data_IF_995499434208
#
_entry.id   IF_995499434208
#
_cell.length_a   1.000
_cell.length_b   1.000
_cell.length_c   1.000
_cell.angle_alpha   90.00
_cell.angle_beta   90.00
_cell.angle_gamma   90.00
#
_symmetry.space_group_name_H-M   'P 1'
#
loop_
_entity.id
_entity.type
_entity.pdbx_description
1 polymer ?
#
# COMPACT_ATOMS: atom_id res chain seq x y z
N UNK A 1 38.95 14.35 42.08
CA UNK A 1 40.04 14.03 41.00
C UNK A 1 41.02 12.98 41.82
N UNK A 2 41.15 11.86 40.77
CA UNK A 2 42.52 10.47 41.30
C UNK A 2 43.37 11.54 41.61
N UNK A 3 44.25 10.56 42.98
CA UNK A 3 45.14 11.13 43.46
C UNK A 3 46.76 10.09 42.88
N UNK A 4 47.44 11.33 42.49
CA UNK A 4 48.66 11.23 42.06
C UNK A 4 49.54 11.20 42.92
N UNK A 5 50.44 10.04 43.47
CA UNK A 5 51.73 9.85 44.64
C UNK A 5 53.14 10.13 44.11
N UNK A 6 53.16 10.06 42.61
CA UNK A 6 54.19 10.31 42.19
C UNK A 6 54.43 11.81 41.56
N UNK A 7 55.74 12.14 41.92
CA UNK A 7 56.14 13.58 41.94
C UNK A 7 56.92 13.82 41.42
N UNK A 8 57.11 14.82 39.87
CA UNK A 8 58.54 14.92 39.75
C UNK A 8 59.98 15.65 40.32
N UNK A 9 60.55 14.97 40.67
CA UNK A 9 61.68 15.43 41.32
C UNK A 9 62.52 16.70 40.88
N UNK A 10 63.09 17.51 41.36
CA UNK A 10 64.10 18.51 41.05
C UNK A 10 63.49 19.72 39.85
N UNK A 11 62.11 19.91 39.88
CA UNK A 11 61.73 20.76 38.86
C UNK A 11 61.52 22.19 39.11
N UNK A 12 61.89 22.98 40.38
CA UNK A 12 62.17 24.33 40.09
C UNK A 12 63.33 24.80 39.58
N UNK A 13 62.85 25.86 39.17
CA UNK A 13 63.88 27.06 37.98
C UNK A 13 65.23 26.71 38.26
N UNK A 14 65.24 26.90 39.83
CA UNK A 14 66.62 27.22 40.20
C UNK A 14 67.34 25.50 40.67
N UNK A 15 66.44 24.41 40.44
CA UNK A 15 66.90 23.37 41.04
C UNK A 15 68.70 23.12 40.76
N UNK A 16 69.40 22.10 41.66
CA UNK A 16 70.10 21.88 41.18
C UNK A 16 70.58 20.61 40.52
N UNK A 17 70.69 20.68 38.97
CA UNK A 17 70.64 20.15 37.65
C UNK A 17 71.47 20.60 36.96
N UNK A 18 72.20 19.30 36.46
CA UNK A 18 73.14 19.88 35.26
C UNK A 18 72.66 20.19 34.19
N UNK A 19 73.09 21.64 33.44
CA UNK A 19 72.10 22.07 32.25
C UNK A 19 72.33 21.36 31.21
N UNK A 20 71.00 20.81 30.13
CA UNK A 20 71.72 20.28 28.93
C UNK A 20 72.42 19.40 28.02
N UNK A 21 72.88 21.02 27.71
CA UNK A 21 74.30 20.77 26.86
C UNK A 21 75.53 19.96 27.48
N UNK A 22 75.78 20.37 28.91
CA UNK A 22 76.64 19.99 29.88
C UNK A 22 76.26 18.24 29.96
N UNK A 23 75.33 18.04 30.38
CA UNK A 23 74.47 16.39 30.03
C UNK A 23 74.97 15.52 29.15
N UNK A 24 74.48 16.25 28.29
CA UNK A 24 74.63 15.65 26.64
C UNK A 24 75.75 15.32 26.49
N UNK A 25 76.83 16.11 27.05
CA UNK A 25 78.25 15.83 27.00
C UNK A 25 78.93 15.29 27.52
N UNK A 26 78.42 14.62 28.79
CA UNK A 26 78.66 13.92 29.65
C UNK A 26 79.34 12.59 29.56
N UNK A 27 80.37 12.13 29.95
CA UNK A 27 80.61 10.76 29.07
C UNK A 27 80.03 9.52 30.09
N UNK A 28 79.53 10.00 31.70
CA UNK A 28 78.73 9.25 32.27
C UNK A 28 77.92 8.67 30.96
N UNK A 29 76.93 9.15 30.42
CA UNK A 29 75.83 9.51 30.11
C UNK A 29 75.82 7.87 29.24
N UNK A 30 76.55 8.03 28.85
CA UNK A 30 77.25 6.01 27.97
C UNK A 30 77.58 5.12 28.93
N UNK A 31 78.23 5.52 29.44
CA UNK A 31 79.83 4.46 30.38
C UNK A 31 78.98 4.11 31.93
N UNK A 32 77.76 5.15 32.11
CA UNK A 32 76.91 5.07 33.90
C UNK A 32 78.36 6.05 34.34
N UNK A 33 78.16 6.21 35.97
CA UNK A 33 79.01 6.64 36.98
C UNK A 33 79.70 5.34 37.14
N UNK A 34 81.16 5.21 36.70
CA UNK A 34 81.84 4.11 36.80
C UNK A 34 82.57 3.68 38.38
N UNK A 35 83.32 5.03 38.64
CA UNK A 35 83.84 5.07 40.08
C UNK A 35 84.27 6.77 40.29
N UNK A 36 84.53 7.11 41.78
CA UNK A 36 84.66 8.27 41.85
C UNK A 36 83.17 8.93 42.63
N UNK A 37 83.18 10.11 42.41
CA UNK A 37 82.08 10.95 43.55
C UNK A 37 81.34 11.51 41.80
N UNK A 38 80.26 11.09 41.87
CA UNK A 38 79.34 12.00 41.13
C UNK A 38 78.68 13.68 41.33
N UNK A 39 78.66 13.98 40.81
CA UNK A 39 77.92 15.48 41.40
C UNK A 39 76.74 15.48 41.69
N UNK A 40 75.99 16.15 42.72
CA UNK A 40 75.16 16.38 42.80
C UNK A 40 73.81 16.86 42.02
N UNK A 41 74.36 17.69 41.22
CA UNK A 41 73.95 17.95 40.13
C UNK A 41 73.42 17.19 39.19
N UNK A 42 74.67 16.11 38.43
CA UNK A 42 74.21 15.04 37.88
C UNK A 42 73.24 14.22 38.12
N UNK A 43 73.34 13.37 39.17
CA UNK A 43 72.37 12.65 39.71
C UNK A 43 71.21 13.29 39.81
N UNK A 44 70.93 14.63 40.39
CA UNK A 44 69.92 15.04 39.85
C UNK A 44 69.14 15.51 38.49
N UNK A 45 69.55 15.32 38.15
CA UNK A 45 69.41 15.45 36.32
C UNK A 45 68.77 13.90 36.20
N UNK A 46 69.37 13.18 36.27
CA UNK A 46 69.01 11.90 36.04
C UNK A 46 68.12 11.27 37.17
N UNK A 47 67.56 11.57 37.68
CA UNK A 47 66.55 11.28 38.58
C UNK A 47 65.35 12.32 38.16
N UNK A 48 65.69 13.54 37.81
CA UNK A 48 64.63 14.21 37.42
C UNK A 48 64.25 13.63 36.29
N UNK A 49 65.06 13.07 34.95
CA UNK A 49 64.18 12.55 34.00
C UNK A 49 63.24 11.29 33.87
N UNK A 50 64.02 10.45 35.19
CA UNK A 50 63.10 9.29 35.72
C UNK A 50 61.86 9.50 35.83
N UNK A 51 61.77 10.47 37.21
CA UNK A 51 60.44 10.82 38.03
C UNK A 51 59.65 11.88 36.89
N UNK A 52 60.29 12.57 36.50
CA UNK A 52 59.26 13.50 35.09
C UNK A 52 58.42 12.60 34.44
N UNK A 53 58.90 11.41 33.81
CA UNK A 53 58.36 10.78 33.31
C UNK A 53 57.44 9.75 33.82
N UNK A 54 57.88 9.88 34.97
CA UNK A 54 57.25 8.60 36.10
C UNK A 54 55.78 8.98 36.30
N UNK A 55 55.66 10.10 36.29
CA UNK A 55 54.92 11.19 37.00
C UNK A 55 54.17 11.77 36.17
N UNK A 56 54.23 12.15 34.85
CA UNK A 56 53.16 12.33 33.54
C UNK A 56 52.63 11.24 33.19
N UNK A 57 53.46 9.72 33.16
CA UNK A 57 52.47 8.91 33.35
C UNK A 57 51.27 8.32 34.31
N UNK A 58 52.12 8.21 35.35
CA UNK A 58 51.15 8.34 36.16
C UNK A 58 49.83 9.36 36.56
N UNK A 59 49.68 10.77 36.08
CA UNK A 59 49.13 11.40 36.18
C UNK A 59 47.92 11.15 35.09
N UNK A 60 48.71 10.74 33.97
CA UNK A 60 48.03 10.78 32.85
C UNK A 60 46.65 9.24 32.93
N UNK A 61 47.54 8.47 33.86
CA UNK A 61 46.84 7.20 34.34
C UNK A 61 45.60 7.57 35.19
N UNK A 62 45.82 8.25 36.30
CA UNK A 62 45.24 9.46 37.08
C UNK A 62 43.65 10.05 36.12
N UNK A 63 44.49 10.29 35.70
CA UNK A 63 42.76 11.29 35.04
C UNK A 63 41.89 10.73 33.76
N UNK A 64 42.74 9.78 33.41
CA UNK A 64 42.08 9.14 31.99
C UNK A 64 40.90 7.99 33.23
N UNK A 65 41.73 6.98 34.03
CA UNK A 65 41.27 5.72 34.67
C UNK A 65 40.02 6.48 35.64
N UNK A 66 40.17 7.39 36.54
CA UNK A 66 39.55 8.38 37.40
C UNK A 66 40.27 7.39 38.54
N UNK A 67 41.11 6.86 39.07
CA UNK A 67 41.38 5.92 39.57
C UNK A 67 43.02 6.44 40.33
N UNK A 68 42.77 6.04 41.48
CA UNK A 68 44.19 6.85 42.37
C UNK A 68 45.04 5.69 42.30
N UNK A 69 46.38 6.55 41.79
CA UNK A 69 47.86 5.85 41.78
C UNK A 69 48.72 6.44 42.39
N UNK A 70 48.40 5.53 43.66
CA UNK A 70 49.32 5.84 45.21
C UNK A 70 51.28 4.95 44.41
N UNK A 71 52.49 5.24 45.24
CA UNK A 71 53.25 5.13 45.87
C UNK A 71 53.63 3.67 46.94
N UNK A 72 52.79 2.62 46.27
CA UNK A 72 52.56 1.54 47.34
C UNK A 72 53.28 0.12 46.75
N UNK A 73 53.98 0.00 45.73
CA UNK A 73 54.73 -0.96 45.22
C UNK A 73 53.99 -2.09 44.41
N UNK A 74 52.68 -1.66 44.06
CA UNK A 74 51.82 -2.05 43.51
C UNK A 74 51.73 -2.15 41.52
N UNK A 75 52.51 -2.51 41.44
CA UNK A 75 53.03 -2.52 39.59
C UNK A 75 51.68 -3.05 39.20
N UNK A 76 51.04 -4.30 39.42
CA UNK A 76 50.34 -4.55 38.70
C UNK A 76 49.08 -3.93 38.65
N UNK A 77 48.62 -3.55 40.28
CA UNK A 77 47.54 -2.51 40.10
C UNK A 77 47.66 -1.43 39.60
N UNK A 78 48.91 -0.45 39.24
CA UNK A 78 49.04 0.34 38.44
C UNK A 78 49.06 -0.13 36.66
N UNK A 79 49.91 -1.45 36.28
CA UNK A 79 49.65 -2.09 34.94
C UNK A 79 47.87 -2.08 34.23
N UNK A 80 47.80 -2.54 35.36
CA UNK A 80 45.67 -2.41 35.49
C UNK A 80 45.05 -1.11 35.47
N UNK A 81 45.25 0.12 36.03
CA UNK A 81 44.85 1.28 35.92
C UNK A 81 45.85 1.76 34.87
N UNK A 82 46.43 1.64 34.21
CA UNK A 82 47.44 2.08 33.13
C UNK A 82 46.26 1.37 31.46
N UNK A 83 46.08 0.39 32.18
CA UNK A 83 45.30 -0.36 30.53
C UNK A 83 44.22 0.07 30.34
N UNK A 84 43.38 0.05 31.69
CA UNK A 84 41.80 1.32 31.57
C UNK A 84 42.28 2.46 31.23
N UNK A 85 42.93 3.17 31.61
CA UNK A 85 43.36 4.63 31.14
C UNK A 85 43.47 4.76 29.22
N UNK A 86 44.56 3.58 29.15
CA UNK A 86 44.33 3.79 27.74
C UNK A 86 43.10 3.55 26.61
N UNK A 87 42.36 2.30 27.29
CA UNK A 87 41.17 1.76 26.69
C UNK A 87 40.05 3.20 26.45
N UNK A 88 40.55 3.87 27.12
CA UNK A 88 39.47 5.36 26.93
C UNK A 88 40.05 6.05 26.15
N UNK A 89 41.23 6.79 25.65
CA UNK A 89 41.90 7.46 24.32
C UNK A 89 42.40 6.24 23.20
N UNK A 90 42.29 4.86 23.15
CA UNK A 90 42.40 4.25 22.34
C UNK A 90 41.17 2.83 22.28
N UNK A 91 40.35 2.71 21.38
CA UNK A 91 39.44 2.08 21.00
C UNK A 91 40.32 0.18 21.40
N UNK A 92 40.07 -0.65 21.93
CA UNK A 92 40.18 -2.00 22.00
C UNK A 92 40.63 -2.60 20.73
N UNK A 93 41.36 -3.38 20.28
CA UNK A 93 41.44 -4.24 19.02
C UNK A 93 39.97 -5.37 18.79
N UNK A 94 39.49 -5.31 18.41
CA UNK A 94 38.38 -5.73 17.88
C UNK A 94 38.35 -6.44 16.57
N UNK A 95 38.19 -7.57 16.13
CA UNK A 95 38.27 -8.22 15.23
C UNK A 95 37.02 -7.67 14.21
N UNK A 96 36.41 -7.29 14.25
CA UNK A 96 35.33 -6.72 13.28
C UNK A 96 35.80 -5.43 12.87
N UNK A 97 36.38 -4.66 13.69
CA UNK A 97 36.75 -3.12 13.74
C UNK A 97 38.14 -3.19 12.24
N UNK A 98 38.79 -4.19 12.97
CA UNK A 98 40.13 -4.83 12.45
C UNK A 98 39.59 -5.11 10.66
N UNK A 99 38.63 -5.89 10.67
CA UNK A 99 37.71 -5.98 9.17
C UNK A 99 37.57 -5.02 8.23
N UNK A 100 37.21 -3.28 9.08
CA UNK A 100 36.57 -2.47 8.50
C UNK A 100 38.01 -1.93 8.43
N UNK A 101 38.93 -1.87 8.97
CA UNK A 101 40.32 -0.87 8.80
C UNK A 101 41.12 -1.33 7.72
N UNK A 102 40.65 -2.48 7.85
CA UNK A 102 41.82 -3.45 6.73
C UNK A 102 41.24 -3.48 5.11
N UNK A 103 40.01 -2.74 5.37
CA UNK A 103 39.31 -2.41 3.71
C UNK A 103 40.16 -1.14 2.84
N UNK A 104 40.37 -1.02 1.80
CA UNK A 104 40.93 -0.04 0.57
C UNK A 104 39.74 1.06 0.32
N UNK A 105 39.54 1.88 1.07
CA UNK A 105 38.38 2.65 1.31
C UNK A 105 38.35 2.96 -1.03
N UNK A 106 37.63 2.92 -1.64
CA UNK A 106 37.48 4.03 -2.83
C UNK A 106 36.16 4.53 -3.36
N UNK A 107 36.33 5.41 -4.14
CA UNK A 107 34.78 6.19 -4.61
C UNK A 107 33.98 5.06 -4.91
N UNK A 108 32.58 5.68 -4.36
CA UNK A 108 31.07 4.56 -4.49
C UNK A 108 31.10 3.39 -4.10
N UNK A 109 31.76 2.55 -3.25
CA UNK A 109 31.86 1.53 -2.36
C UNK A 109 31.16 2.07 -1.21
N UNK A 110 30.53 0.69 -0.47
CA UNK A 110 29.98 0.68 0.84
C UNK A 110 30.57 -0.48 0.97
N UNK A 111 31.31 -0.52 2.59
CA UNK A 111 31.43 -1.35 3.22
C UNK A 111 30.34 -2.26 3.78
N UNK A 112 30.31 -3.34 3.79
CA UNK A 112 29.56 -3.95 4.35
C UNK A 112 29.98 -5.51 5.11
N UNK A 113 29.49 -5.90 6.28
CA UNK A 113 29.51 -7.41 6.56
C UNK A 113 29.46 -8.71 5.71
N UNK A 114 30.78 -9.37 5.50
CA UNK A 114 30.21 -11.02 4.65
C UNK A 114 30.49 -12.33 5.30
N UNK A 115 30.75 -12.12 6.65
CA UNK A 115 30.77 -12.86 6.93
C UNK A 115 31.17 -12.57 8.99
N UNK A 116 31.16 -13.03 9.88
CA UNK A 116 31.70 -13.15 11.60
C UNK A 116 32.97 -12.43 11.29
N UNK A 117 33.27 -11.23 11.77
CA UNK A 117 34.42 -10.60 11.77
C UNK A 117 35.21 -10.15 10.28
N UNK A 118 34.68 -10.42 9.42
CA UNK A 118 34.99 -10.15 7.84
C UNK A 118 34.23 -8.54 7.15
N UNK A 119 34.35 -8.28 6.72
CA UNK A 119 33.96 -6.94 5.96
C UNK A 119 34.49 -7.10 4.49
N UNK A 120 33.78 -6.65 3.83
CA UNK A 120 34.11 -6.74 2.09
C UNK A 120 33.52 -5.32 1.68
N UNK A 121 34.12 -4.34 0.46
CA UNK A 121 33.34 -3.30 -0.25
C UNK A 121 32.38 -4.32 -1.25
N UNK A 122 31.17 -3.57 -1.50
CA UNK A 122 30.25 -3.52 -2.86
C UNK A 122 30.50 -2.57 -3.13
N UNK A 123 29.65 -2.17 -4.58
CA UNK A 123 29.17 -1.13 -5.29
C UNK A 123 27.64 -0.43 -4.95
N UNK A 124 28.40 1.11 -4.66
CA UNK A 124 26.80 1.94 -4.07
C UNK A 124 27.39 2.82 -5.62
N UNK A 125 26.21 1.89 -6.30
CA UNK A 125 25.35 2.31 -7.57
C UNK A 125 25.02 4.12 -7.33
N UNK A 126 24.73 4.93 -8.71
CA UNK A 126 24.67 6.49 -8.57
C UNK A 126 23.17 6.28 -8.27
N UNK A 127 22.39 5.09 -8.74
CA UNK A 127 21.17 4.75 -8.51
C UNK A 127 20.41 4.69 -7.43
N UNK A 128 21.27 3.91 -6.60
CA UNK A 128 21.33 3.45 -4.96
C UNK A 128 21.53 4.94 -4.49
N UNK A 129 22.84 5.62 -4.58
CA UNK A 129 22.90 7.27 -4.38
C UNK A 129 21.47 7.85 -4.03
N UNK A 130 20.75 7.61 -5.54
CA UNK A 130 19.90 8.67 -5.59
C UNK A 130 18.73 8.45 -4.70
N UNK A 131 18.58 6.78 -4.66
CA UNK A 131 16.83 6.45 -3.65
C UNK A 131 17.67 6.75 -2.35
N UNK A 132 18.59 6.50 -1.38
CA UNK A 132 19.11 6.78 -0.27
C UNK A 132 19.05 8.52 0.19
N UNK A 133 19.27 9.91 -1.00
CA UNK A 133 19.08 10.81 -0.91
C UNK A 133 17.79 11.23 -0.76
N UNK A 134 16.65 10.32 -0.99
CA UNK A 134 15.28 10.85 -0.81
C UNK A 134 15.07 11.04 0.46
N UNK A 135 14.63 12.18 1.12
CA UNK A 135 14.03 12.50 2.05
C UNK A 135 12.38 11.84 2.63
N UNK A 136 12.15 11.33 1.94
CA UNK A 136 10.05 10.90 1.86
C UNK A 136 10.25 9.19 1.15
N UNK A 137 9.17 8.86 1.29
CA UNK A 137 8.50 7.48 0.47
C UNK A 137 8.25 7.78 -0.91
N UNK A 138 7.72 9.31 -0.77
CA UNK A 138 6.63 9.57 -2.64
C UNK A 138 8.35 9.82 -3.36
N UNK A 139 9.61 10.64 -2.61
CA UNK A 139 10.89 10.76 -3.32
C UNK A 139 11.20 9.22 -3.88
N UNK A 140 11.29 8.43 -2.67
CA UNK A 140 11.97 6.76 -3.08
C UNK A 140 11.06 6.14 -4.63
N UNK A 141 9.73 6.59 -4.13
CA UNK A 141 8.96 5.63 -4.91
C UNK A 141 9.13 6.34 -6.78
N UNK A 142 9.26 7.67 -6.79
CA UNK A 142 9.67 8.76 -8.10
C UNK A 142 10.96 8.11 -8.80
N UNK A 143 11.90 8.01 -8.12
CA UNK A 143 13.16 7.15 -8.54
C UNK A 143 12.87 5.75 -8.33
N UNK A 144 12.37 5.35 -7.76
CA UNK A 144 11.77 3.27 -8.78
C UNK A 144 10.80 3.73 -9.95
N UNK A 145 10.56 5.03 -10.17
CA UNK A 145 9.71 5.00 -11.68
C UNK A 145 8.24 4.30 -11.07
N UNK A 146 7.99 4.70 -10.28
CA UNK A 146 6.60 4.08 -9.87
C UNK A 146 5.65 5.00 -9.17
N UNK A 147 6.49 6.66 -9.30
CA UNK A 147 5.39 7.91 -8.76
C UNK A 147 5.42 8.34 -9.95
N UNK A 148 4.07 9.18 -10.55
CA UNK A 148 3.74 10.38 -11.13
C UNK A 148 4.84 11.77 -10.78
N UNK A 149 4.99 12.55 -11.34
CA UNK A 149 4.91 13.87 -10.93
C UNK A 149 4.47 14.44 -9.38
N UNK A 150 3.43 13.59 -9.02
CA UNK A 150 2.89 14.14 -7.58
C UNK A 150 3.27 12.90 -6.69
N UNK A 151 4.43 12.18 -6.75
CA UNK A 151 5.01 10.83 -6.00
C UNK A 151 4.01 9.99 -5.92
N UNK A 152 2.98 9.91 -6.38
CA UNK A 152 1.90 8.42 -5.99
C UNK A 152 2.09 7.67 -7.19
N UNK A 153 2.04 6.08 -7.10
CA UNK A 153 2.08 5.04 -8.01
C UNK A 153 0.31 4.68 -7.83
N UNK A 154 -0.73 5.20 -8.08
CA UNK A 154 -1.84 4.31 -8.50
C UNK A 154 -2.16 3.62 -7.29
N UNK A 155 -1.81 3.56 -6.32
CA UNK A 155 -1.80 2.69 -4.84
C UNK A 155 -3.49 2.93 -4.67
N UNK A 156 -3.92 1.37 -4.63
CA UNK A 156 -5.68 1.41 -3.76
C UNK A 156 -5.25 1.90 -2.63
N UNK A 157 -6.19 2.83 -2.56
CA UNK A 157 -6.41 3.39 -1.04
C UNK A 157 -7.28 2.93 0.09
N UNK A 158 -9.05 2.87 -1.01
CA UNK A 158 -9.60 2.10 -0.75
C UNK A 158 -10.73 1.11 -1.74
N UNK A 159 -12.04 0.46 -1.26
CA UNK A 159 -12.98 0.24 -2.45
C UNK A 159 -13.80 0.83 -1.30
N UNK A 160 -15.16 1.26 -2.29
CA UNK A 160 -15.68 1.81 -1.52
C UNK A 160 -17.07 1.01 -2.90
N UNK A 161 -18.26 0.09 -1.95
CA UNK A 161 -19.49 -0.32 -2.96
C UNK A 161 -20.77 0.22 -2.56
N UNK A 162 -21.28 0.63 -3.10
CA UNK A 162 -23.02 0.67 -3.04
C UNK A 162 -23.66 0.67 -3.77
N UNK A 163 -24.61 -0.86 -2.92
CA UNK A 163 -25.86 -1.43 -3.11
C UNK A 163 -27.26 0.00 -2.86
N UNK A 164 -26.96 0.87 -2.45
CA UNK A 164 -28.15 1.93 -2.49
C UNK A 164 -27.62 3.27 -2.60
N UNK A 165 -28.55 3.98 -2.67
CA UNK A 165 -28.01 5.63 -3.06
C UNK A 165 -27.65 6.36 -1.73
N UNK A 166 -26.94 7.19 -2.12
CA UNK A 166 -25.96 7.71 -1.38
C UNK A 166 -24.80 8.40 -1.59
N UNK A 167 -23.71 9.06 -0.62
CA UNK A 167 -22.33 9.72 -1.15
C UNK A 167 -21.53 9.11 -0.73
N UNK A 168 -20.12 9.25 -1.63
CA UNK A 168 -18.65 9.09 -1.60
C UNK A 168 -18.74 10.03 -1.27
N UNK A 169 -17.56 10.27 -0.07
CA UNK A 169 -16.71 10.59 0.34
C UNK A 169 -15.18 10.47 0.23
N UNK A 170 -14.47 11.34 -0.42
CA UNK A 170 -13.19 10.61 -0.67
C UNK A 170 -12.11 10.52 0.06
N UNK A 171 -10.99 9.53 0.48
CA UNK A 171 -10.44 9.41 1.46
C UNK A 171 -8.81 10.14 1.20
N UNK A 172 -8.58 10.52 2.55
CA UNK A 172 -7.79 11.60 2.40
C UNK A 172 -6.26 11.11 1.74
N UNK A 173 -5.93 11.85 0.84
CA UNK A 173 -4.90 10.97 0.00
C UNK A 173 -5.26 10.39 -1.59
N UNK A 174 -6.52 10.43 -1.69
CA UNK A 174 -6.52 9.69 -3.06
C UNK A 174 -7.03 10.72 -3.70
N UNK A 175 -6.26 10.55 -5.43
CA UNK A 175 -6.08 11.42 -6.49
C UNK A 175 -7.47 11.20 -7.43
N UNK A 176 -7.05 9.25 -7.75
CA UNK A 176 -7.75 9.11 -8.74
C UNK A 176 -9.41 8.69 -8.19
N UNK A 177 -10.36 8.11 -9.01
CA UNK A 177 -11.44 6.98 -9.01
C UNK A 177 -11.73 6.32 -10.15
N UNK A 178 -11.21 4.99 -10.03
CA UNK A 178 -11.93 4.05 -10.67
C UNK A 178 -13.38 3.62 -10.75
N UNK A 179 -14.09 4.16 -11.15
CA UNK A 179 -15.54 3.81 -10.97
C UNK A 179 -16.29 2.72 -12.20
N UNK A 180 -17.01 2.02 -11.55
CA UNK A 180 -17.43 0.60 -12.35
C UNK A 180 -18.74 1.03 -11.99
N UNK A 181 -20.00 0.95 -13.05
CA UNK A 181 -21.15 1.74 -12.45
C UNK A 181 -22.18 0.80 -13.57
N UNK A 182 -22.98 0.37 -13.13
CA UNK A 182 -24.08 -1.02 -13.77
C UNK A 182 -25.46 -0.35 -13.18
N UNK A 183 -26.33 -0.01 -14.52
CA UNK A 183 -27.80 0.12 -14.55
C UNK A 183 -28.26 -0.94 -14.30
N UNK A 184 -29.39 -0.79 -13.38
CA UNK A 184 -30.89 -1.95 -12.79
C UNK A 184 -30.94 -2.46 -13.93
N UNK A 185 -31.48 -3.72 -13.46
CA UNK A 185 -32.21 -4.75 -14.49
C UNK A 185 -33.92 -4.22 -15.10
N UNK A 186 -34.43 -4.17 -16.14
CA UNK A 186 -35.80 -4.33 -16.13
C UNK A 186 -36.64 -5.53 -15.59
N UNK A 187 -37.63 -5.02 -15.11
CA UNK A 187 -38.67 -5.87 -15.21
C UNK A 187 -39.60 -6.49 -16.22
N UNK A 188 -39.91 -7.74 -15.89
CA UNK A 188 -41.01 -8.68 -17.10
C UNK A 188 -42.34 -7.70 -17.10
N UNK A 189 -43.00 -8.16 -18.21
CA UNK A 189 -44.26 -7.86 -17.89
C UNK A 189 -45.25 -9.27 -17.36
N UNK A 190 -45.98 -8.92 -17.19
CA UNK A 190 -47.34 -9.91 -17.06
C UNK A 190 -47.67 -10.93 -18.29
N UNK A 191 -48.12 -12.13 -17.80
CA UNK A 191 -48.84 -12.95 -19.09
C UNK A 191 -50.27 -12.36 -19.26
N UNK A 192 -51.06 -11.98 -19.41
CA UNK A 192 -52.87 -11.31 -19.78
C UNK A 192 -53.66 -12.59 -19.44
N UNK A 193 -54.73 -13.11 -18.79
CA UNK A 193 -55.71 -13.93 -18.87
C UNK A 193 -56.34 -13.89 -19.88
N UNK A 194 -56.34 -15.87 -19.96
CA UNK A 194 -56.31 -16.32 -21.32
C UNK A 194 -57.64 -16.73 -21.25
N UNK A 195 -58.99 -16.39 -22.40
CA UNK A 195 -59.93 -17.38 -22.57
C UNK A 195 -59.73 -18.86 -23.13
N UNK A 196 -60.69 -19.72 -23.54
CA UNK A 196 -60.94 -21.26 -23.73
C UNK A 196 -59.64 -21.86 -24.87
N UNK A 197 -59.84 -20.59 -25.45
CA UNK A 197 -58.70 -21.12 -27.03
C UNK A 197 -57.74 -19.98 -27.04
N UNK A 198 -57.51 -19.06 -25.96
CA UNK A 198 -55.87 -18.40 -26.28
C UNK A 198 -54.89 -19.03 -25.40
N UNK A 199 -53.74 -18.57 -25.53
CA UNK A 199 -52.72 -18.27 -24.94
C UNK A 199 -51.81 -16.88 -24.75
N UNK A 200 -51.24 -17.16 -24.01
CA UNK A 200 -50.15 -15.27 -23.16
C UNK A 200 -49.07 -15.67 -22.88
N UNK A 201 -48.34 -14.53 -23.36
CA UNK A 201 -46.90 -15.01 -22.49
C UNK A 201 -46.31 -13.76 -22.62
N UNK A 202 -45.25 -13.26 -22.49
CA UNK A 202 -44.44 -12.12 -22.08
C UNK A 202 -42.90 -12.32 -22.04
N UNK A 203 -42.07 -11.21 -22.52
CA UNK A 203 -40.93 -11.08 -22.72
C UNK A 203 -39.93 -10.87 -20.96
N UNK A 204 -38.88 -11.29 -21.06
CA UNK A 204 -38.19 -11.06 -20.03
C UNK A 204 -37.93 -9.36 -19.78
N UNK A 205 -37.08 -9.14 -18.79
CA UNK A 205 -36.84 -7.65 -18.68
C UNK A 205 -35.57 -7.89 -19.12
N UNK A 206 -34.87 -6.78 -19.97
CA UNK A 206 -33.21 -6.22 -20.26
C UNK A 206 -32.52 -5.51 -18.88
N UNK A 207 -31.07 -6.17 -19.27
CA UNK A 207 -29.76 -6.19 -17.91
C UNK A 207 -29.82 -4.72 -17.90
N UNK A 208 -28.87 -4.22 -17.10
CA UNK A 208 -28.63 -2.70 -17.17
C UNK A 208 -27.77 -2.28 -17.89
N UNK A 209 -27.16 -1.23 -18.21
CA UNK A 209 -25.90 -0.68 -19.42
C UNK A 209 -24.25 -0.54 -18.28
N UNK A 210 -23.30 -1.13 -18.57
CA UNK A 210 -22.07 -1.13 -17.48
C UNK A 210 -21.25 0.21 -18.26
N UNK A 211 -20.70 0.57 -17.52
CA UNK A 211 -19.80 1.70 -17.23
C UNK A 211 -18.29 1.65 -16.58
N UNK A 212 -17.43 1.71 -16.92
CA UNK A 212 -16.30 2.05 -16.18
C UNK A 212 -14.86 2.90 -17.15
N UNK A 213 -14.52 3.43 -15.89
CA UNK A 213 -14.02 4.97 -15.73
C UNK A 213 -12.94 5.24 -15.08
N UNK A 214 -11.65 6.04 -15.51
CA UNK A 214 -10.95 7.01 -14.35
C UNK A 214 -11.11 8.38 -14.54
N UNK A 215 -10.99 8.56 -13.44
CA UNK A 215 -11.57 10.50 -12.92
C UNK A 215 -10.36 10.63 -11.83
N UNK A 216 -9.99 12.21 -12.74
CA UNK A 216 -8.88 13.13 -11.38
C UNK A 216 -10.37 13.81 -10.68
N UNK A 217 -10.10 13.27 -9.38
CA UNK A 217 -10.85 13.74 -8.04
C UNK A 217 -9.94 14.51 -7.26
N UNK A 218 -8.92 14.88 -7.31
CA UNK A 218 -7.81 15.76 -6.55
C UNK A 218 -9.44 17.31 -6.24
N UNK A 219 -9.74 17.96 -7.20
CA UNK A 219 -10.29 19.10 -6.39
C UNK A 219 -11.62 19.05 -5.54
N UNK A 220 -12.23 17.44 -5.42
CA UNK A 220 -13.67 17.32 -4.85
C UNK A 220 -13.01 16.53 -3.73
N UNK A 221 -14.58 16.39 -2.52
CA UNK A 221 -14.18 15.79 -1.04
C UNK A 221 -14.98 15.29 -1.01
N UNK A 222 -16.03 15.14 -2.16
CA UNK A 222 -17.58 14.46 -1.86
C UNK A 222 -18.46 14.03 -3.45
N UNK A 223 -19.45 13.09 -3.65
CA UNK A 223 -19.93 13.00 -4.99
C UNK A 223 -21.14 11.96 -4.32
N UNK A 224 -22.20 12.34 -4.81
CA UNK A 224 -23.78 11.53 -4.86
C UNK A 224 -23.70 10.31 -5.87
N UNK A 225 -23.85 9.72 -5.35
CA UNK A 225 -24.04 8.03 -5.70
C UNK A 225 -25.20 7.81 -6.06
N UNK A 226 -26.04 7.69 -6.66
CA UNK A 226 -27.30 7.17 -7.42
C UNK A 226 -27.27 5.80 -7.41
N UNK A 227 -28.21 4.46 -7.09
CA UNK A 227 -27.74 3.36 -7.17
C UNK A 227 -29.51 3.02 -8.26
N UNK A 228 -29.47 2.48 -9.38
CA UNK A 228 -31.42 2.25 -10.13
C UNK A 228 -31.73 1.21 -9.29
N UNK A 229 -32.93 1.63 -9.23
CA UNK A 229 -33.70 -0.08 -8.39
C UNK A 229 -34.36 -0.57 -9.83
N UNK A 230 -34.57 -1.92 -9.36
CA UNK A 230 -34.56 -2.74 -10.31
C UNK A 230 -36.61 -1.98 -11.09
N UNK A 231 -36.60 -2.44 -12.38
CA UNK A 231 -37.56 -2.06 -12.81
C UNK A 231 -38.81 -3.21 -12.52
N UNK A 232 -40.13 -2.60 -11.94
CA UNK A 232 -41.21 -3.26 -11.41
C UNK A 232 -41.65 -4.70 -12.49
N UNK A 233 -42.22 -5.91 -11.77
CA UNK A 233 -42.86 -7.02 -12.56
C UNK A 233 -44.26 -6.11 -12.73
N UNK A 234 -44.77 -6.40 -13.81
CA UNK A 234 -46.48 -6.78 -14.42
C UNK A 234 -46.95 -7.22 -13.62
N UNK A 235 -48.31 -7.09 -13.55
CA UNK A 235 -49.57 -7.83 -12.94
C UNK A 235 -50.73 -7.97 -13.61
N UNK A 236 -51.57 -8.06 -12.85
CA UNK A 236 -53.13 -8.54 -13.49
C UNK A 236 -53.60 -6.70 -13.86
N UNK A 237 -53.37 -6.15 -13.11
CA UNK A 237 -54.40 -4.90 -13.16
C UNK A 237 -53.28 -4.00 -13.98
N UNK A 238 -52.04 -3.98 -13.76
CA UNK A 238 -50.77 -3.10 -14.96
C UNK A 238 -50.19 -4.50 -15.51
N UNK A 239 -50.51 -4.83 -17.13
CA UNK A 239 -49.67 -5.84 -17.49
C UNK A 239 -48.18 -5.24 -17.77
N UNK A 240 -48.12 -4.19 -17.87
CA UNK A 240 -46.32 -3.81 -18.38
C UNK A 240 -45.62 -3.38 -17.21
N UNK A 241 -44.35 -4.24 -17.66
CA UNK A 241 -43.36 -4.20 -16.55
C UNK A 241 -42.83 -2.55 -16.71
N UNK A 242 -42.15 -2.27 -15.43
CA UNK A 242 -41.00 -1.16 -15.87
C UNK A 242 -40.08 -1.38 -16.42
N UNK A 243 -39.13 -0.38 -17.21
CA UNK A 243 -37.77 -0.23 -16.91
C UNK A 243 -36.68 -0.30 -15.70
N UNK A 244 -35.69 -0.79 -15.55
CA UNK A 244 -34.98 -0.58 -14.43
C UNK A 244 -34.03 0.95 -14.39
N UNK A 245 -33.76 1.25 -13.32
CA UNK A 245 -33.07 2.81 -12.55
C UNK A 245 -31.90 3.06 -13.44
N UNK A 246 -31.54 4.25 -13.37
CA UNK A 246 -30.07 4.46 -13.93
C UNK A 246 -29.43 4.82 -12.73
N UNK A 247 -28.27 4.47 -12.84
CA UNK A 247 -26.94 4.12 -11.78
C UNK A 247 -26.15 5.25 -11.98
N UNK A 248 -25.37 6.57 -11.15
CA UNK A 248 -24.22 7.36 -11.75
C UNK A 248 -23.58 7.28 -10.31
N UNK A 249 -22.56 8.17 -10.68
CA UNK A 249 -21.39 8.79 -9.75
C UNK A 249 -21.31 10.41 -10.26
N UNK A 250 -22.37 11.29 -9.55
CA UNK A 250 -22.15 12.80 -9.68
C UNK A 250 -22.15 12.92 -11.75
N UNK A 251 -21.41 13.62 -11.61
CA UNK A 251 -21.28 13.69 -13.19
C UNK A 251 -20.14 13.45 -14.15
N UNK A 252 -19.24 12.10 -13.18
CA UNK A 252 -18.75 11.51 -13.82
C UNK A 252 -18.93 10.39 -14.81
N UNK A 253 -20.13 9.55 -14.42
CA UNK A 253 -20.13 8.47 -15.00
C UNK A 253 -22.09 8.01 -14.59
N UNK A 254 -22.57 7.63 -15.72
CA UNK A 254 -24.23 7.01 -15.93
C UNK A 254 -24.41 5.83 -16.75
N UNK A 255 -25.13 5.19 -16.19
CA UNK A 255 -25.53 3.67 -16.90
C UNK A 255 -26.99 3.59 -16.82
N UNK A 256 -27.79 3.81 -17.69
CA UNK A 256 -28.61 3.28 -17.84
C UNK A 256 -29.96 2.12 -17.23
N UNK A 257 -30.75 2.21 -16.54
CA UNK A 257 -31.48 0.66 -16.47
C UNK A 257 -32.17 -0.09 -17.68
N UNK A 258 -32.06 -1.26 -17.71
CA UNK A 258 -32.46 -2.31 -18.56
C UNK A 258 -33.85 -1.93 -19.31
N UNK A 259 -34.25 -2.08 -20.21
CA UNK A 259 -35.99 -2.13 -20.71
C UNK A 259 -36.78 -3.40 -19.77
N UNK A 260 -37.91 -2.61 -19.96
CA UNK A 260 -38.52 -3.68 -19.39
C UNK A 260 -39.20 -4.68 -20.62
N UNK A 261 -40.09 -5.72 -19.94
CA UNK A 261 -40.31 -6.81 -20.58
C UNK A 261 -41.39 -6.47 -21.45
N UNK A 262 -41.80 -7.20 -22.61
CA UNK A 262 -43.64 -6.51 -23.81
C UNK A 262 -44.25 -8.35 -23.37
N UNK A 263 -45.62 -7.71 -23.06
CA UNK A 263 -46.41 -8.44 -23.50
C UNK A 263 -46.85 -8.99 -24.88
N UNK A 264 -47.31 -10.25 -24.52
CA UNK A 264 -48.24 -10.34 -25.95
C UNK A 264 -49.99 -11.47 -25.74
N UNK A 265 -50.25 -11.66 -26.60
CA UNK A 265 -51.82 -12.45 -26.49
C UNK A 265 -52.75 -11.15 -25.52
N UNK A 266 -53.61 -12.04 -24.33
CA UNK A 266 -54.63 -13.68 -25.16
C UNK A 266 -54.29 -13.55 -26.76
N UNK A 267 -53.99 -14.10 -27.51
CA UNK A 267 -54.26 -14.58 -28.52
C UNK A 267 -54.47 -16.63 -29.34
N UNK A 268 -54.64 -16.75 -30.19
CA UNK A 268 -54.89 -18.08 -30.61
C UNK A 268 -53.38 -18.15 -31.16
N UNK A 269 -52.87 -19.35 -30.81
CA UNK A 269 -51.03 -19.67 -31.44
C UNK A 269 -51.21 -19.80 -32.85
N UNK A 270 -50.19 -19.35 -33.65
CA UNK A 270 -48.99 -19.30 -33.20
C UNK A 270 -48.50 -17.70 -33.23
N UNK A 271 -47.79 -16.91 -32.45
CA UNK A 271 -47.29 -16.05 -32.12
C UNK A 271 -46.47 -15.46 -30.97
N UNK A 272 -45.72 -14.48 -31.33
CA UNK A 272 -44.14 -13.88 -29.95
C UNK A 272 -44.57 -12.52 -30.26
N UNK A 273 -44.12 -11.78 -29.07
CA UNK A 273 -44.06 -10.88 -28.83
C UNK A 273 -42.58 -9.83 -29.70
N UNK A 274 -42.65 -8.61 -29.80
CA UNK A 274 -41.81 -7.87 -30.20
C UNK A 274 -40.73 -8.06 -29.49
N UNK A 275 -39.39 -8.55 -29.44
CA UNK A 275 -37.92 -8.43 -28.79
C UNK A 275 -38.16 -7.24 -28.15
N UNK A 276 -37.56 -6.91 -26.76
CA UNK A 276 -36.93 -6.00 -26.20
C UNK A 276 -35.63 -5.41 -26.53
N UNK A 277 -35.59 -3.67 -26.76
CA UNK A 277 -35.06 -3.02 -27.43
C UNK A 277 -33.51 -3.23 -25.90
N UNK A 278 -32.55 -2.96 -26.53
CA UNK A 278 -31.29 -2.70 -25.60
C UNK A 278 -31.43 -1.67 -24.90
N UNK A 279 -30.80 -1.48 -23.51
CA UNK A 279 -30.80 -0.14 -22.76
C UNK A 279 -30.47 1.22 -23.77
N UNK A 280 -30.61 2.04 -23.27
CA UNK A 280 -29.45 3.20 -23.69
C UNK A 280 -28.21 2.98 -23.43
N UNK A 281 -27.47 3.90 -24.48
CA UNK A 281 -25.77 3.83 -23.74
C UNK A 281 -25.49 4.58 -22.44
N UNK A 282 -24.65 4.23 -21.55
CA UNK A 282 -23.56 4.41 -20.58
C UNK A 282 -23.29 5.99 -20.82
N UNK A 283 -22.96 6.51 -20.45
CA UNK A 283 -22.65 7.97 -20.67
C UNK A 283 -20.67 8.56 -19.69
N UNK A 284 -20.39 9.22 -20.04
CA UNK A 284 -19.06 9.76 -19.17
C UNK A 284 -17.65 8.45 -18.60
N UNK A 285 -17.95 7.50 -19.39
CA UNK A 285 -16.84 6.35 -19.04
C UNK A 285 -15.77 6.95 -20.09
N UNK A 286 -14.58 6.05 -19.55
CA UNK A 286 -13.39 6.55 -20.60
C UNK A 286 -12.75 5.03 -20.54
N UNK A 287 -12.78 3.97 -20.22
CA UNK A 287 -12.58 2.99 -20.19
C UNK A 287 -13.08 2.08 -20.94
N UNK A 288 -14.32 1.26 -20.64
CA UNK A 288 -15.00 0.70 -21.22
C UNK A 288 -16.76 1.17 -20.97
N UNK A 289 -17.57 1.16 -22.22
CA UNK A 289 -19.00 1.26 -21.64
C UNK A 289 -19.91 0.49 -23.03
N UNK A 290 -20.75 -0.08 -22.32
CA UNK A 290 -21.74 -0.95 -23.28
C UNK A 290 -23.51 -1.14 -22.57
N UNK A 291 -24.25 -0.61 -23.71
CA UNK A 291 -25.44 -0.92 -23.20
C UNK A 291 -25.85 -2.54 -22.76
N UNK A 292 -26.86 -2.50 -21.76
CA UNK A 292 -28.19 -3.57 -21.86
C UNK A 292 -28.31 -4.58 -22.32
N UNK A 293 -28.53 -5.48 -22.87
CA UNK A 293 -29.09 -6.20 -23.76
C UNK A 293 -30.34 -6.05 -23.35
N UNK A 294 -31.64 -6.20 -24.55
CA UNK A 294 -32.53 -6.77 -24.48
C UNK A 294 -32.84 -8.01 -24.23
N UNK A 295 -33.94 -8.49 -23.37
CA UNK A 295 -34.21 -10.07 -23.46
C UNK A 295 -34.83 -10.46 -24.87
N UNK A 296 -34.47 -11.92 -25.12
CA UNK A 296 -35.13 -12.44 -26.17
C UNK A 296 -36.58 -12.44 -26.49
N UNK A 297 -37.45 -12.80 -27.32
CA UNK A 297 -38.50 -12.81 -27.43
C UNK A 297 -39.65 -13.74 -27.04
N UNK A 298 -40.22 -14.04 -26.22
CA UNK A 298 -40.77 -15.35 -26.15
C UNK A 298 -42.23 -15.55 -27.07
N UNK A 299 -42.41 -16.79 -26.89
CA UNK A 299 -42.72 -17.87 -27.96
C UNK A 299 -44.06 -18.84 -27.59
N UNK A 300 -45.23 -18.52 -28.41
CA UNK A 300 -46.55 -19.19 -28.44
C UNK A 300 -46.68 -20.16 -29.62
N UNK A 301 -46.47 -21.12 -29.49
CA UNK A 301 -46.32 -21.96 -30.29
C UNK A 301 -47.86 -22.97 -30.94
N UNK A 302 -48.29 -22.84 -29.38
CA UNK A 302 -49.36 -24.46 -29.25
C UNK A 302 -50.10 -23.66 -27.87
N UNK A 303 -51.08 -23.84 -27.88
CA UNK A 303 -52.15 -24.63 -26.84
C UNK A 303 -51.53 -24.45 -25.38
N UNK A 304 -50.61 -26.00 -25.66
CA UNK A 304 -50.11 -26.54 -24.24
C UNK A 304 -48.02 -26.15 -24.57
N UNK A 305 -47.94 -25.21 -25.06
CA UNK A 305 -46.44 -25.14 -25.37
C UNK A 305 -46.30 -23.78 -26.20
N UNK A 306 -46.52 -22.64 -24.80
CA UNK A 306 -45.95 -21.15 -24.59
C UNK A 306 -45.30 -21.03 -24.04
N UNK A 307 -44.49 -20.25 -23.64
CA UNK A 307 -43.06 -20.01 -22.65
C UNK A 307 -42.58 -18.58 -22.84
N UNK A 308 -42.30 -17.82 -21.58
CA UNK A 308 -42.06 -16.58 -21.64
C UNK A 308 -40.22 -16.67 -22.11
N UNK A 309 -39.92 -15.49 -22.38
CA UNK A 309 -38.49 -15.23 -22.64
C UNK A 309 -37.58 -15.48 -21.05
N UNK A 310 -35.92 -15.87 -21.44
CA UNK A 310 -35.52 -15.44 -20.09
C UNK A 310 -34.64 -14.06 -19.76
N UNK A 311 -35.11 -13.52 -18.56
CA UNK A 311 -34.27 -12.52 -18.58
C UNK A 311 -32.78 -12.08 -19.14
N UNK A 312 -32.51 -10.79 -19.10
CA UNK A 312 -31.37 -10.81 -19.50
C UNK A 312 -30.10 -10.92 -18.62
N UNK A 313 -28.94 -11.15 -19.16
CA UNK A 313 -27.78 -11.21 -18.26
C UNK A 313 -26.96 -9.52 -18.19
N UNK A 314 -26.50 -9.36 -16.98
CA UNK A 314 -25.47 -8.13 -16.78
C UNK A 314 -24.17 -9.35 -17.14
N UNK A 315 -23.20 -7.96 -16.75
CA UNK A 315 -21.89 -8.97 -16.24
C UNK A 315 -21.87 -9.20 -14.64
N UNK A 316 -22.90 -8.78 -13.86
CA UNK A 316 -22.67 -8.91 -12.23
C UNK A 316 -24.08 -9.93 -12.14
N UNK A 317 -24.67 -10.75 -12.81
CA UNK A 317 -25.92 -11.01 -12.62
C UNK A 317 -26.20 -11.83 -13.62
N UNK A 318 -27.09 -13.02 -13.46
CA UNK A 318 -28.02 -13.99 -14.20
C UNK A 318 -29.13 -13.88 -14.32
N UNK A 319 -29.79 -14.02 -15.97
CA UNK A 319 -31.63 -12.98 -15.80
C UNK A 319 -32.11 -14.08 -15.21
N UNK A 320 -33.53 -14.11 -14.97
CA UNK A 320 -34.64 -14.87 -14.88
C UNK A 320 -34.68 -15.99 -15.39
N UNK A 321 -34.99 -16.78 -14.67
CA UNK A 321 -35.15 -18.61 -15.59
C UNK A 321 -36.77 -18.48 -15.82
N UNK A 322 -36.09 -18.73 -17.35
CA UNK A 322 -37.93 -19.25 -17.56
C UNK A 322 -39.20 -20.28 -17.03
N UNK A 323 -40.06 -19.48 -16.01
CA UNK A 323 -41.02 -20.30 -15.22
C UNK A 323 -41.22 -21.22 -16.06
N UNK A 324 -42.18 -22.67 -15.31
CA UNK A 324 -43.34 -23.40 -16.13
C UNK A 324 -44.63 -22.78 -16.75
N UNK A 325 -44.99 -23.03 -17.85
CA UNK A 325 -46.91 -22.66 -18.03
C UNK A 325 -47.32 -22.32 -17.24
N UNK A 326 -48.47 -21.23 -17.27
CA UNK A 326 -49.36 -21.25 -15.99
C UNK A 326 -48.60 -20.43 -14.58
N UNK A 327 -46.90 -20.51 -14.51
CA UNK A 327 -46.28 -19.67 -13.60
C UNK A 327 -45.81 -18.55 -13.98
N UNK A 328 -45.39 -18.15 -12.59
CA UNK A 328 -45.53 -16.79 -12.45
C UNK A 328 -44.20 -16.45 -12.82
N UNK A 329 -43.52 -15.30 -13.57
CA UNK A 329 -42.11 -14.86 -13.67
C UNK A 329 -40.89 -14.97 -12.41
N UNK A 330 -39.90 -15.01 -12.83
CA UNK A 330 -38.33 -15.48 -11.76
C UNK A 330 -38.04 -13.94 -11.70
N UNK A 331 -37.08 -13.84 -10.57
CA UNK A 331 -36.52 -12.56 -10.60
C UNK A 331 -34.95 -12.90 -11.22
N UNK A 332 -34.15 -12.24 -11.96
CA UNK A 332 -33.09 -12.39 -12.02
C UNK A 332 -31.83 -12.46 -10.81
N UNK A 333 -30.89 -13.35 -11.03
CA UNK A 333 -29.69 -13.76 -10.06
C UNK A 333 -28.77 -12.82 -9.96
N UNK A 334 -28.94 -11.48 -9.14
CA UNK A 334 -27.52 -10.71 -9.12
C UNK A 334 -27.50 -9.08 -9.66
N UNK A 335 -26.99 -8.48 -9.57
CA UNK A 335 -27.16 -6.68 -9.72
C UNK A 335 -27.16 -6.44 -11.20
N UNK A 336 -28.37 -5.66 -11.82
CA UNK A 336 -28.81 -5.01 -12.85
C UNK A 336 -28.89 -5.81 -13.93
N UNK A 337 -29.54 -7.59 -13.69
CA UNK A 337 -30.15 -8.34 -14.34
C UNK A 337 -31.68 -8.50 -14.10
N UNK A 338 -32.09 -9.12 -15.44
CA UNK A 338 -33.64 -8.49 -16.09
C UNK A 338 -34.53 -10.10 -15.45
N UNK A 339 -35.34 -9.37 -15.12
CA UNK A 339 -36.29 -11.07 -14.90
C UNK A 339 -36.73 -11.46 -15.88
N UNK A 340 -37.27 -12.82 -15.83
CA UNK A 340 -37.92 -13.60 -16.94
C UNK A 340 -39.07 -13.31 -17.24
N UNK A 341 -39.61 -13.65 -18.51
CA UNK A 341 -41.20 -13.44 -18.98
C UNK A 341 -42.13 -14.60 -17.98
N UNK A 342 -43.15 -14.49 -18.48
CA UNK A 342 -43.83 -15.51 -18.20
C UNK A 342 -44.78 -16.19 -19.36
N UNK A 343 -46.10 -16.96 -19.33
CA UNK A 343 -46.43 -17.49 -19.82
C UNK A 343 -48.02 -18.20 -19.37
N UNK A 344 -49.38 -18.23 -19.99
CA UNK A 344 -50.42 -18.75 -19.85
C UNK A 344 -50.67 -19.77 -20.94
N UNK A 345 -51.45 -20.95 -20.61
CA UNK A 345 -52.48 -21.48 -21.53
C UNK A 345 -53.50 -21.15 -21.47
N UNK A 346 -54.17 -22.35 -22.03
CA UNK A 346 -55.67 -21.23 -21.85
C UNK A 346 -56.63 -21.28 -20.69
N UNK A 347 -57.74 -20.92 -20.58
CA UNK A 347 -58.82 -20.58 -19.73
C UNK A 347 -57.80 -20.28 -18.35
N UNK A 348 -56.98 -19.13 -18.19
CA UNK A 348 -55.92 -18.74 -17.21
C UNK A 348 -56.41 -17.64 -16.43
N UNK A 349 -56.16 -17.34 -15.19
CA UNK A 349 -55.91 -16.05 -15.07
C UNK A 349 -54.74 -15.49 -15.28
N UNK A 350 -54.78 -13.69 -15.04
CA UNK A 350 -53.05 -13.33 -15.42
C UNK A 350 -51.85 -14.00 -14.50
N UNK A 351 -50.80 -14.07 -15.04
CA UNK A 351 -49.42 -14.51 -14.21
C UNK A 351 -48.60 -12.94 -14.07
N UNK A 352 -48.35 -13.07 -12.69
CA UNK A 352 -47.31 -11.95 -12.92
C UNK A 352 -46.00 -12.11 -13.00
N UNK A 353 -45.42 -11.01 -14.04
CA UNK A 353 -44.15 -10.59 -14.07
C UNK A 353 -43.51 -10.47 -12.69
N UNK A 354 -41.93 -10.16 -12.94
CA UNK A 354 -41.18 -10.18 -11.90
C UNK A 354 -39.94 -8.90 -11.62
N UNK A 355 -39.72 -8.66 -10.86
CA UNK A 355 -38.85 -7.29 -10.63
C UNK A 355 -37.40 -7.41 -11.23
N UNK A 356 -37.03 -6.98 -11.92
CA UNK A 356 -35.33 -6.45 -12.24
C UNK A 356 -35.22 -6.51 -10.96
N UNK A 357 -33.62 -6.64 -10.68
CA UNK A 357 -32.51 -6.22 -10.10
C UNK A 357 -31.96 -5.18 -9.84
N UNK A 358 -31.53 -4.59 -8.61
CA UNK A 358 -31.20 -2.98 -8.79
C UNK A 358 -29.64 -2.80 -9.33
N UNK A 359 -29.13 -1.54 -9.88
CA UNK A 359 -28.14 -1.60 -9.91
C UNK A 359 -26.94 -1.37 -9.27
N UNK A 360 -25.60 -1.37 -8.97
CA UNK A 360 -24.22 -1.46 -8.46
C UNK A 360 -23.51 -0.68 -8.69
N UNK A 361 -22.81 -0.08 -8.18
CA UNK A 361 -21.57 0.74 -7.96
C UNK A 361 -20.28 0.89 -7.20
N UNK A 362 -18.95 0.58 -8.16
CA UNK A 362 -17.63 0.19 -7.32
C UNK A 362 -17.00 1.34 -7.57
N UNK A 363 -16.62 1.75 -6.57
CA UNK A 363 -15.41 2.53 -6.21
C UNK A 363 -14.01 2.05 -5.93
N UNK A 364 -12.80 2.87 -6.75
CA UNK A 364 -11.43 2.34 -6.19
C UNK A 364 -10.30 3.11 -5.92
N UNK A 365 -10.07 3.66 -4.83
CA UNK A 365 -9.70 5.27 -4.84
C UNK A 365 -7.95 4.89 -4.90
N UNK A 366 -7.63 5.92 -6.05
CA UNK A 366 -6.18 5.60 -5.79
C UNK A 366 -5.37 6.78 -5.57
N UNK A 367 -4.53 6.47 -4.63
CA UNK A 367 -3.36 7.72 -4.89
C UNK A 367 -2.82 8.11 -5.91
#
# INVERSE_FOLDING_TARGET
>A
MAINNFKPFATAANANVTAQADWESLPALLSGFTAGKASSAQVNKAIRQASFIAAALAQYTANKSGLDVLDDGDLNGFIAKMSAAFGKDFQPLDATLTALAGLTGAADKLAYFNGDDTAALTALTAFAREILAQTDAAGVLLKLGLGDASGYVGRLLKIQVFTASGTVTKTPGAKKWRIKCLGAGGGSSAAPATGSNEVSVSNGGGSGAYAEGIYDVSSITTASVVIGSGGAGGTAGSIYGADGGTSSVGSFISSPGGRAGLPAGPANPPFQPVANNNSDGPTGWNIVGSSGAGAEPAVAVAYSYAAGSRGSNSIFGVGGSVPALNSPANPGGGYGSGASGCSNGPSQSAKSGAAGRPGIVIIEELA
#
